data_IF_915039433058
#
_entry.id   IF_915039433058
#
_cell.length_a   1.000
_cell.length_b   1.000
_cell.length_c   1.000
_cell.angle_alpha   90.00
_cell.angle_beta   90.00
_cell.angle_gamma   90.00
#
_symmetry.space_group_name_H-M   'P 1'
#
loop_
_entity.id
_entity.type
_entity.pdbx_description
1 polymer ?
#
# COMPACT_ATOMS: atom_id res chain seq x y z
N UNK A 1 -36.28 4.77 15.11
CA UNK A 1 -35.39 4.30 16.02
C UNK A 1 -34.57 3.37 15.81
N UNK A 2 -35.33 2.02 15.95
CA UNK A 2 -34.69 0.98 15.96
C UNK A 2 -34.13 -0.05 14.85
N UNK A 3 -34.78 1.24 13.56
CA UNK A 3 -34.21 0.84 12.04
C UNK A 3 -33.29 1.39 12.19
N UNK A 4 -32.78 2.54 12.16
CA UNK A 4 -31.37 3.18 12.60
C UNK A 4 -30.79 2.47 13.45
N UNK A 5 -30.71 1.82 14.45
CA UNK A 5 -29.80 0.90 15.24
C UNK A 5 -29.13 -0.04 14.60
N UNK A 6 -30.16 -0.49 13.58
CA UNK A 6 -30.07 -1.80 13.10
C UNK A 6 -29.17 -1.07 11.88
N UNK A 7 -29.04 -0.44 11.52
CA UNK A 7 -28.26 -0.03 10.21
C UNK A 7 -26.83 0.48 10.63
N UNK A 8 -26.66 0.95 11.70
CA UNK A 8 -25.23 1.48 12.21
C UNK A 8 -24.55 0.51 12.79
N UNK A 9 -25.31 -0.71 13.57
CA UNK A 9 -24.71 -1.97 14.00
C UNK A 9 -24.15 -2.95 12.35
N UNK A 10 -24.63 -3.02 11.66
CA UNK A 10 -24.52 -3.33 10.49
C UNK A 10 -23.32 -3.00 9.93
N UNK A 11 -23.54 -1.20 9.68
CA UNK A 11 -22.15 -0.47 9.08
C UNK A 11 -20.75 -1.06 10.08
N UNK A 12 -21.44 -0.93 11.55
CA UNK A 12 -19.43 -1.20 12.47
C UNK A 12 -19.33 -2.39 12.20
N UNK A 13 -20.16 -3.62 11.57
CA UNK A 13 -19.61 -4.72 11.82
C UNK A 13 -18.96 -5.22 10.56
N UNK A 14 -19.64 -4.49 9.26
CA UNK A 14 -19.02 -4.66 7.92
C UNK A 14 -17.47 -3.77 8.26
N UNK A 15 -17.44 -2.80 8.48
CA UNK A 15 -16.32 -1.74 8.82
C UNK A 15 -15.08 -2.99 9.58
N UNK A 16 -15.38 -3.58 10.79
CA UNK A 16 -14.62 -4.64 11.57
C UNK A 16 -13.99 -5.62 10.40
N UNK A 17 -15.44 -6.18 9.60
CA UNK A 17 -14.69 -7.29 8.70
C UNK A 17 -13.98 -6.86 7.81
N UNK A 18 -13.85 -5.63 7.46
CA UNK A 18 -13.13 -4.96 6.42
C UNK A 18 -11.59 -5.02 7.29
N UNK A 19 -11.54 -4.34 8.29
CA UNK A 19 -10.22 -3.77 8.92
C UNK A 19 -9.56 -5.41 9.02
N UNK A 20 -10.20 -6.20 9.52
CA UNK A 20 -9.69 -7.40 10.03
C UNK A 20 -9.35 -8.29 8.72
N UNK A 21 -9.71 -7.97 7.70
CA UNK A 21 -9.48 -9.05 6.37
C UNK A 21 -7.94 -8.09 5.44
N UNK A 22 -8.38 -6.28 5.92
CA UNK A 22 -7.17 -5.69 5.42
C UNK A 22 -5.71 -6.14 6.45
N UNK A 23 -6.14 -6.12 7.37
CA UNK A 23 -4.96 -6.69 8.17
C UNK A 23 -4.36 -7.58 8.10
N UNK A 24 -5.04 -9.01 7.54
CA UNK A 24 -4.59 -10.31 7.38
C UNK A 24 -3.66 -10.76 6.38
N UNK A 25 -4.44 -9.43 5.09
CA UNK A 25 -3.57 -9.62 3.64
C UNK A 25 -2.13 -8.88 4.12
N UNK A 26 -2.24 -7.39 4.79
CA UNK A 26 -1.00 -7.19 4.88
C UNK A 26 0.21 -7.99 5.77
N UNK A 27 -0.46 -8.40 7.14
CA UNK A 27 0.19 -9.28 7.62
C UNK A 27 0.91 -10.56 7.16
N UNK A 28 0.11 -11.06 5.74
CA UNK A 28 0.62 -12.17 5.04
C UNK A 28 2.09 -11.31 4.01
N UNK A 29 1.61 -10.34 3.56
CA UNK A 29 2.89 -9.26 2.82
C UNK A 29 3.83 -9.24 3.67
N UNK A 30 3.90 -9.17 4.98
CA UNK A 30 5.09 -8.73 5.97
C UNK A 30 5.84 -10.17 5.92
N UNK A 31 5.23 -11.00 6.22
CA UNK A 31 5.21 -12.39 6.26
C UNK A 31 5.98 -13.17 5.10
N UNK A 32 5.71 -13.02 3.59
CA UNK A 32 6.33 -13.27 2.61
C UNK A 32 7.37 -13.68 2.59
N UNK A 33 8.02 -15.09 2.67
CA UNK A 33 8.73 -15.12 2.75
C UNK A 33 9.73 -15.29 1.22
N UNK A 34 9.27 -15.11 0.55
CA UNK A 34 9.87 -15.02 -0.93
C UNK A 34 10.32 -13.85 -1.76
N UNK A 35 10.98 -13.71 -2.38
CA UNK A 35 11.02 -12.14 -3.23
C UNK A 35 9.65 -11.86 -3.74
N UNK A 36 9.23 -10.90 -3.78
CA UNK A 36 7.54 -10.14 -4.30
C UNK A 36 8.19 -8.80 -5.32
N UNK A 37 7.21 -9.30 -6.13
CA UNK A 37 8.26 -7.41 -6.98
C UNK A 37 6.24 -7.53 -7.65
N UNK A 38 6.43 -6.10 -7.50
CA UNK A 38 5.09 -5.65 -8.09
C UNK A 38 5.64 -4.81 -9.30
N UNK A 39 4.44 -4.86 -10.07
CA UNK A 39 4.45 -4.38 -11.66
C UNK A 39 3.34 -3.33 -11.94
N UNK A 40 3.69 -2.44 -12.05
CA UNK A 40 3.12 -1.22 -12.10
C UNK A 40 2.78 -0.58 -13.48
N UNK A 41 1.71 -1.13 -13.97
CA UNK A 41 0.97 -0.55 -15.75
C UNK A 41 -0.05 0.77 -16.04
N UNK A 42 -0.07 1.48 -15.25
CA UNK A 42 -0.96 2.39 -14.83
C UNK A 42 -1.04 3.46 -13.31
N UNK A 43 -2.27 3.56 -12.32
CA UNK A 43 -2.16 3.74 -11.32
C UNK A 43 -2.10 2.90 -10.18
N UNK A 44 -1.45 3.21 -9.53
CA UNK A 44 -1.02 2.72 -7.72
C UNK A 44 -1.90 3.68 -7.32
N UNK A 45 -3.36 3.14 -6.25
CA UNK A 45 -4.33 4.34 -5.86
C UNK A 45 -4.52 3.53 -4.58
N UNK A 46 -4.49 4.10 -3.09
CA UNK A 46 -4.72 3.88 -2.49
C UNK A 46 -4.03 2.22 -1.45
N UNK A 47 -4.78 1.77 -1.37
CA UNK A 47 -3.93 0.25 -0.78
C UNK A 47 -2.65 -0.63 -1.69
N UNK A 48 -3.40 0.01 -2.82
CA UNK A 48 -2.15 -0.26 -4.44
C UNK A 48 -0.84 0.16 -4.29
N UNK A 49 -1.03 1.73 -4.01
CA UNK A 49 0.03 2.18 -3.50
C UNK A 49 0.98 2.33 -2.21
N UNK A 50 -0.09 1.92 -1.32
CA UNK A 50 0.08 2.14 -0.05
C UNK A 50 1.68 0.51 0.72
N UNK A 51 1.12 -0.25 -0.34
CA UNK A 51 1.28 -1.81 0.17
C UNK A 51 2.47 -1.68 -0.91
N UNK A 52 3.50 -0.78 -1.69
CA UNK A 52 4.36 -1.03 -2.50
C UNK A 52 5.96 -0.92 -1.78
N UNK A 53 6.10 -0.33 -0.41
CA UNK A 53 7.25 -0.23 0.54
C UNK A 53 7.29 -1.76 0.83
N UNK A 54 6.36 -2.63 0.95
CA UNK A 54 6.32 -4.33 1.53
C UNK A 54 6.57 -5.40 0.45
N UNK A 55 6.80 -4.74 -0.90
CA UNK A 55 7.24 -5.69 -1.87
C UNK A 55 8.98 -5.72 -1.95
N UNK A 56 9.83 -6.85 -2.53
CA UNK A 56 11.31 -6.67 -2.63
C UNK A 56 11.68 -5.89 -3.70
N UNK A 57 10.43 -5.27 -4.88
CA UNK A 57 11.13 -4.37 -5.91
C UNK A 57 9.93 -3.91 -6.30
N UNK A 58 9.77 -2.79 -7.21
CA UNK A 58 8.86 -1.85 -7.83
C UNK A 58 9.47 -1.61 -9.57
N UNK A 59 8.41 -2.15 -10.07
CA UNK A 59 8.95 -2.32 -11.56
C UNK A 59 7.29 -1.49 -12.19
N UNK A 60 7.65 -0.04 -12.49
CA UNK A 60 6.58 0.64 -13.64
C UNK A 60 6.46 1.25 -14.80
N UNK A 61 5.95 1.37 -15.41
CA UNK A 61 5.83 1.95 -16.89
C UNK A 61 5.79 3.97 -16.37
N UNK A 62 6.37 4.50 -17.69
CA UNK A 62 6.89 5.47 -17.49
C UNK A 62 5.46 6.19 -17.28
N UNK A 63 4.35 6.14 -17.98
CA UNK A 63 2.69 6.79 -17.81
C UNK A 63 2.17 5.86 -16.39
N UNK A 64 2.79 5.41 -15.16
CA UNK A 64 2.25 5.41 -14.00
C UNK A 64 2.20 6.29 -12.98
N UNK A 65 1.59 6.65 -11.86
CA UNK A 65 0.92 7.24 -11.18
C UNK A 65 0.93 6.39 -9.54
N UNK A 66 1.05 7.54 -8.73
CA UNK A 66 1.43 6.83 -7.29
C UNK A 66 0.01 7.66 -6.52
N UNK A 67 -0.75 7.44 -5.95
CA UNK A 67 -1.40 8.58 -5.11
C UNK A 67 -2.36 7.36 -4.04
N UNK A 68 -2.44 8.39 -2.59
CA UNK A 68 -3.10 8.11 -1.65
C UNK A 68 -4.20 8.86 -1.36
N UNK A 69 -5.75 8.95 -1.71
CA UNK A 69 -6.42 9.64 -1.63
C UNK A 69 -7.11 9.98 -0.07
N UNK A 70 -6.70 9.18 0.38
CA UNK A 70 -6.84 8.99 1.67
C UNK A 70 -8.13 10.16 2.62
N UNK A 71 -7.43 11.25 2.07
CA UNK A 71 -7.66 12.52 2.74
C UNK A 71 -9.13 12.96 2.13
N UNK A 72 -9.09 12.69 0.92
CA UNK A 72 -10.70 13.34 0.41
C UNK A 72 -11.51 12.25 0.39
N UNK A 73 -11.25 11.00 1.17
CA UNK A 73 -12.02 9.46 1.39
C UNK A 73 -12.36 9.95 2.85
N UNK A 74 -11.37 10.71 4.12
CA UNK A 74 -12.01 10.88 5.16
C UNK A 74 -11.15 9.25 5.89
N UNK A 75 -10.19 8.98 5.19
CA UNK A 75 -9.56 7.85 5.72
C UNK A 75 -8.62 8.11 6.07
N UNK A 76 -7.79 7.26 6.63
CA UNK A 76 -6.41 7.25 7.17
C UNK A 76 -5.26 6.13 6.62
N UNK A 77 -3.89 6.49 6.52
CA UNK A 77 -3.32 5.51 6.18
C UNK A 77 -3.51 4.37 6.46
N UNK A 78 -2.63 3.07 5.38
CA UNK A 78 -3.10 1.51 5.66
C UNK A 78 -2.11 1.07 5.19
N UNK A 79 -1.97 -0.32 5.45
CA UNK A 79 -0.87 -0.82 4.91
C UNK A 79 0.79 -0.51 5.43
N UNK A 80 1.01 0.20 6.45
CA UNK A 80 2.00 0.49 6.83
C UNK A 80 2.33 1.81 6.59
N UNK A 81 1.60 2.35 5.52
CA UNK A 81 2.24 3.45 4.73
C UNK A 81 2.47 4.75 5.90
N UNK A 82 1.90 5.12 7.20
CA UNK A 82 2.04 5.78 8.29
C UNK A 82 3.53 5.94 8.63
N UNK A 83 4.03 4.24 8.29
CA UNK A 83 5.86 4.30 9.16
C UNK A 83 6.89 3.96 7.64
N UNK A 84 6.25 3.38 6.73
CA UNK A 84 7.01 3.00 5.42
C UNK A 84 7.48 4.17 4.65
N UNK A 85 6.03 4.97 3.97
CA UNK A 85 6.56 6.49 3.46
C UNK A 85 7.85 7.22 3.85
N UNK A 86 7.63 7.58 5.10
CA UNK A 86 8.37 8.56 5.60
C UNK A 86 10.10 7.93 5.99
N UNK A 87 9.99 6.47 5.90
CA UNK A 87 11.63 5.90 5.80
C UNK A 87 11.87 6.00 4.38
N UNK A 88 10.91 5.85 3.39
CA UNK A 88 11.38 5.31 1.93
C UNK A 88 11.60 6.50 0.93
N UNK A 89 10.32 7.37 1.09
CA UNK A 89 10.01 8.61 0.58
C UNK A 89 10.55 10.15 1.14
N UNK A 90 11.30 10.28 2.43
CA UNK A 90 11.27 10.97 3.69
C UNK A 90 10.03 11.66 3.60
N UNK A 91 9.84 12.45 4.96
CA UNK A 91 9.03 13.10 5.26
C UNK A 91 8.23 13.89 4.51
N UNK A 92 9.26 14.87 4.36
CA UNK A 92 8.14 15.89 2.95
C UNK A 92 7.15 15.09 2.30
N UNK A 93 7.73 14.35 1.69
CA UNK A 93 6.97 14.16 0.75
C UNK A 93 5.91 12.39 0.75
N UNK A 94 6.26 12.08 2.07
CA UNK A 94 5.09 11.53 2.74
C UNK A 94 3.67 12.42 3.14
N UNK A 95 4.43 13.14 3.79
CA UNK A 95 3.18 14.20 3.60
C UNK A 95 2.62 14.49 2.89
N UNK A 96 2.93 14.55 1.40
CA UNK A 96 2.59 15.25 0.38
C UNK A 96 1.40 13.80 -0.09
N UNK A 97 2.00 12.90 -0.54
CA UNK A 97 0.86 11.75 -0.30
C UNK A 97 -0.49 11.53 0.63
N UNK A 98 0.17 11.32 1.90
CA UNK A 98 -0.57 10.92 2.91
C UNK A 98 -1.64 12.32 3.24
N UNK A 99 -1.57 13.35 3.18
CA UNK A 99 -1.87 14.27 4.23
C UNK A 99 -2.58 15.18 2.72
N UNK A 100 -1.66 15.91 2.03
CA UNK A 100 -2.08 16.79 0.70
C UNK A 100 -2.89 15.63 -0.65
N UNK A 101 -2.49 14.33 -0.68
CA UNK A 101 -3.26 13.80 -1.31
C UNK A 101 -2.97 13.87 -2.92
N UNK A 102 -1.18 14.68 -2.58
CA UNK A 102 -0.66 14.34 -3.88
C UNK A 102 -0.13 13.71 -4.81
N UNK A 103 -0.76 13.36 -5.69
CA UNK A 103 -0.09 12.58 -6.81
C UNK A 103 1.50 12.33 -7.14
N UNK A 104 2.20 11.26 -7.37
CA UNK A 104 3.53 11.42 -7.77
C UNK A 104 3.66 10.51 -8.77
N UNK A 105 4.27 11.12 -10.19
CA UNK A 105 4.58 10.85 -11.49
C UNK A 105 5.39 9.29 -10.90
N UNK A 106 5.73 8.49 -12.07
CA UNK A 106 6.89 7.80 -12.37
C UNK A 106 8.33 8.03 -12.11
N UNK A 107 8.64 9.04 -12.28
CA UNK A 107 10.25 9.40 -12.24
C UNK A 107 10.44 10.18 -10.91
N UNK A 108 8.58 10.60 -10.14
CA UNK A 108 9.23 11.24 -8.84
C UNK A 108 9.43 10.26 -8.15
N UNK A 109 8.46 9.06 -8.35
CA UNK A 109 8.24 7.63 -7.11
C UNK A 109 9.82 7.34 -7.45
N UNK A 110 10.19 7.11 -8.41
CA UNK A 110 11.77 6.43 -8.68
C UNK A 110 12.99 7.37 -8.06
N UNK A 111 12.86 8.46 -8.26
CA UNK A 111 13.93 9.63 -7.49
C UNK A 111 13.85 9.57 -5.81
N UNK A 112 12.72 9.49 -5.49
CA UNK A 112 12.19 9.07 -3.72
C UNK A 112 12.47 7.75 -3.17
N UNK A 113 12.86 6.48 -4.15
CA UNK A 113 13.03 5.48 -3.74
C UNK A 113 12.28 4.08 -3.76
N UNK A 114 10.54 5.17 -4.05
CA UNK A 114 9.57 4.19 -4.04
C UNK A 114 9.51 2.93 -5.33
N UNK A 115 10.43 3.20 -6.35
CA UNK A 115 10.21 2.64 -7.33
C UNK A 115 12.04 1.94 -8.19
N UNK A 116 11.87 0.53 -8.29
CA UNK A 116 13.21 0.09 -8.76
C UNK A 116 13.62 0.65 -9.88
N UNK A 117 12.74 0.58 -10.99
CA UNK A 117 12.88 1.11 -12.13
C UNK A 117 11.66 1.48 -13.19
N UNK A 118 11.65 2.05 -14.31
CA UNK A 118 10.83 2.98 -14.88
C UNK A 118 11.32 1.84 -16.85
N UNK A 119 10.21 1.90 -16.66
CA UNK A 119 9.87 1.39 -18.70
C UNK A 119 9.17 1.69 -19.73
N UNK A 120 9.56 2.03 -20.91
CA UNK A 120 8.42 2.27 -21.52
C UNK A 120 7.14 1.90 -21.59
N UNK A 121 6.43 2.73 -21.72
CA UNK A 121 4.59 1.63 -21.68
C UNK A 121 4.67 0.62 -22.35
N UNK A 122 4.86 0.86 -23.98
CA UNK A 122 4.48 -0.26 -24.61
C UNK A 122 5.50 -1.48 -24.71
N UNK A 123 6.65 -1.42 -23.93
CA UNK A 123 7.33 -2.22 -23.71
C UNK A 123 7.47 -2.86 -22.31
N UNK A 124 6.70 -2.52 -21.45
CA UNK A 124 7.02 -2.73 -19.88
C UNK A 124 6.76 -3.70 -19.82
N UNK A 125 5.79 -4.76 -19.73
CA UNK A 125 5.70 -6.40 -19.49
C UNK A 125 6.94 -6.75 -20.29
N UNK A 126 7.16 -7.17 -21.61
CA UNK A 126 8.88 -7.57 -21.60
C UNK A 126 9.87 -7.18 -20.86
N UNK A 127 9.98 -5.81 -20.48
CA UNK A 127 11.33 -5.55 -20.06
C UNK A 127 11.13 -5.78 -18.31
N UNK A 128 10.03 -5.66 -18.04
CA UNK A 128 9.54 -5.69 -16.35
C UNK A 128 9.83 -7.20 -16.22
N UNK A 129 9.19 -8.22 -17.04
CA UNK A 129 10.12 -9.63 -16.86
C UNK A 129 10.55 -10.52 -17.04
N UNK A 130 12.06 -9.66 -18.15
CA UNK A 130 13.22 -9.92 -18.19
C UNK A 130 13.99 -9.41 -16.96
N UNK A 131 13.81 -8.54 -15.92
CA UNK A 131 14.42 -8.65 -14.63
C UNK A 131 13.38 -9.46 -14.00
N UNK A 132 12.21 -9.57 -13.49
CA UNK A 132 11.78 -10.82 -13.37
C UNK A 132 12.53 -12.42 -12.92
N UNK A 133 12.68 -12.67 -14.49
CA UNK A 133 12.91 -14.16 -14.82
C UNK A 133 14.76 -13.91 -14.59
N UNK A 134 15.11 -13.05 -14.79
CA UNK A 134 16.91 -12.75 -14.11
C UNK A 134 16.89 -12.94 -12.65
N UNK A 135 16.32 -12.57 -11.47
CA UNK A 135 16.12 -12.58 -10.10
C UNK A 135 15.72 -14.02 -10.29
N UNK A 136 14.75 -14.46 -10.34
CA UNK A 136 14.18 -16.05 -10.53
C UNK A 136 15.26 -17.10 -10.66
N UNK A 137 16.31 -16.82 -11.66
CA UNK A 137 17.37 -17.91 -12.22
C UNK A 137 18.35 -17.79 -10.91
N UNK A 138 18.00 -16.76 -9.97
CA UNK A 138 19.41 -16.69 -9.06
C UNK A 138 18.84 -17.79 -7.71
N UNK A 139 19.81 -18.31 -6.08
CA UNK A 139 19.55 -19.32 -5.37
C UNK A 139 18.84 -18.75 -4.94
N UNK A 140 17.55 -19.58 -4.77
CA UNK A 140 16.30 -19.29 -4.12
C UNK A 140 16.62 -19.56 -2.65
N UNK A 141 17.72 -20.57 -1.71
CA UNK A 141 17.96 -20.09 -0.69
C UNK A 141 18.36 -19.31 -0.15
N UNK A 142 19.75 -18.87 -0.48
CA UNK A 142 20.17 -17.12 -0.41
C UNK A 142 19.50 -15.95 -0.87
N UNK A 143 18.92 -16.13 -1.30
CA UNK A 143 17.49 -14.96 -1.50
C UNK A 143 16.58 -14.69 -0.35
N UNK A 144 15.92 -16.21 0.38
CA UNK A 144 14.90 -16.42 1.04
C UNK A 144 15.74 -15.59 2.67
N UNK A 145 17.07 -16.66 2.82
CA UNK A 145 17.96 -15.97 4.07
C UNK A 145 18.52 -14.58 3.94
N UNK A 146 18.20 -13.99 2.43
CA UNK A 146 18.72 -12.45 2.56
C UNK A 146 17.88 -11.65 2.63
N UNK A 147 16.45 -12.30 2.31
CA UNK A 147 15.29 -11.60 2.98
C UNK A 147 14.79 -11.51 4.33
N UNK A 148 15.10 -12.98 4.90
CA UNK A 148 14.75 -12.69 6.30
C UNK A 148 15.89 -12.23 7.18
N UNK A 149 16.74 -12.08 6.85
CA UNK A 149 18.07 -10.58 7.51
C UNK A 149 17.33 -9.08 7.29
N UNK A 150 16.72 -9.08 6.10
CA UNK A 150 16.58 -7.59 5.59
C UNK A 150 14.95 -7.09 6.34
N UNK A 151 14.19 -8.29 6.23
CA UNK A 151 13.01 -7.77 6.85
C UNK A 151 12.78 -7.89 8.25
N UNK A 152 13.73 -8.79 9.47
CA UNK A 152 13.39 -9.33 10.71
C UNK A 152 13.73 -8.40 11.77
N UNK A 153 14.17 -7.36 11.46
CA UNK A 153 14.69 -6.01 12.78
C UNK A 153 13.42 -5.35 12.25
N UNK A 154 12.81 -5.40 11.46
CA UNK A 154 11.25 -4.40 10.80
C UNK A 154 9.89 -4.99 10.90
N UNK A 155 10.05 -6.73 11.21
CA UNK A 155 8.56 -7.64 11.01
C UNK A 155 7.73 -7.14 12.54
N UNK A 156 8.10 -7.32 13.47
CA UNK A 156 7.14 -6.92 14.88
C UNK A 156 7.15 -5.61 14.57
N UNK A 157 7.63 -4.51 14.30
CA UNK A 157 6.98 -2.96 14.16
C UNK A 157 6.25 -2.63 12.88
N UNK A 158 6.38 -3.93 12.10
CA UNK A 158 5.74 -3.42 11.00
C UNK A 158 3.80 -4.18 11.07
N UNK A 159 4.30 -5.28 11.50
CA UNK A 159 2.72 -5.90 12.66
C UNK A 159 2.33 -5.12 13.12
N UNK A 160 2.70 -4.23 13.98
CA UNK A 160 2.04 -3.34 15.58
C UNK A 160 1.77 -2.28 14.59
N UNK A 161 2.45 -1.54 13.49
CA UNK A 161 1.73 -0.52 12.99
C UNK A 161 0.70 -0.82 11.90
N UNK A 162 0.58 -1.90 11.55
CA UNK A 162 -1.02 -2.31 10.53
C UNK A 162 -1.84 -2.42 11.47
N UNK A 163 -1.67 -3.22 12.50
CA UNK A 163 -2.56 -3.15 13.56
C UNK A 163 -3.30 -2.07 13.94
N UNK A 164 -2.75 -1.14 14.47
CA UNK A 164 -3.30 0.35 14.63
C UNK A 164 -3.71 1.41 13.68
N UNK A 165 -3.07 0.90 12.40
CA UNK A 165 -3.52 1.63 11.58
C UNK A 165 -5.08 0.74 11.19
N UNK A 166 -5.43 -0.62 11.25
CA UNK A 166 -6.65 -0.99 10.81
C UNK A 166 -7.47 -0.51 11.84
N UNK A 167 -7.46 -0.27 12.92
CA UNK A 167 -8.30 -0.07 13.97
C UNK A 167 -8.61 1.27 14.03
N UNK A 168 -7.98 2.71 13.77
CA UNK A 168 -8.41 3.42 13.03
C UNK A 168 -9.41 3.40 12.06
N UNK A 169 -8.56 3.01 10.88
CA UNK A 169 -9.42 2.76 9.85
C UNK A 169 -10.94 2.54 10.20
N UNK A 170 -10.81 1.42 10.84
CA UNK A 170 -12.28 0.94 11.58
C UNK A 170 -13.21 1.35 11.79
N UNK A 171 -12.61 2.31 12.72
CA UNK A 171 -13.35 3.93 13.26
C UNK A 171 -13.75 4.61 11.95
N UNK A 172 -13.20 5.20 11.16
CA UNK A 172 -13.08 6.03 9.93
C UNK A 172 -14.27 5.35 9.43
N UNK A 173 -13.81 3.85 8.72
CA UNK A 173 -15.41 3.62 7.48
C UNK A 173 -16.52 3.70 8.28
N UNK A 174 -16.73 3.56 9.48
CA UNK A 174 -17.50 3.64 10.52
C UNK A 174 -18.38 5.08 10.97
N UNK A 175 -17.79 6.09 10.33
CA UNK A 175 -18.09 7.31 10.60
C UNK A 175 -19.28 7.71 9.18
N UNK A 176 -20.01 8.30 9.83
CA UNK A 176 -20.67 9.32 8.54
C UNK A 176 -20.02 10.55 8.39
N UNK A 177 -18.82 10.94 8.18
CA UNK A 177 -18.11 11.95 7.26
C UNK A 177 -17.63 11.20 6.23
N UNK A 178 -17.03 9.73 6.58
CA UNK A 178 -16.23 8.77 5.34
C UNK A 178 -17.38 8.39 4.47
N UNK A 179 -18.42 8.32 4.91
CA UNK A 179 -20.04 7.68 4.13
C UNK A 179 -20.09 8.50 3.08
N UNK A 180 -20.61 9.61 3.92
CA UNK A 180 -20.98 11.01 3.10
C UNK A 180 -19.07 11.28 2.19
N UNK A 181 -18.36 10.96 2.06
CA UNK A 181 -17.41 11.90 1.66
C UNK A 181 -17.11 10.70 0.15
N UNK A 182 -17.13 9.03 0.27
CA UNK A 182 -17.33 8.03 -0.15
C UNK A 182 -18.18 8.43 -1.24
N UNK A 183 -19.74 8.73 -0.78
CA UNK A 183 -20.55 9.12 -1.76
C UNK A 183 -20.79 10.24 -2.97
N UNK A 184 -19.64 11.01 -2.65
CA UNK A 184 -19.63 12.62 -3.55
C UNK A 184 -17.96 12.14 -4.35
N UNK A 185 -16.95 11.14 -3.99
CA UNK A 185 -16.12 10.76 -4.90
C UNK A 185 -16.87 9.87 -5.90
N UNK A 186 -17.95 9.17 -5.48
CA UNK A 186 -18.00 8.13 -6.51
C UNK A 186 -19.31 8.93 -7.79
N UNK A 187 -19.50 9.81 -7.75
CA UNK A 187 -21.02 10.96 -7.70
C UNK A 187 -20.19 11.63 -8.99
#
# INVERSE_FOLDING_TARGET
MLNMLSETSHIQQTARSFAESLRNFVDKLIDFPKPLVALVQGGAVGLGCAMLPLVDAVYCSERSYFSTPYIKLGQTPEACSSFTFPQVLGMTMANNLLLNGVALTSCQAKQHGLVTSIFPHDQFKQHAMSCVRRTAMQSSEAMQKSKELLRKSSQTQLKHVNYCECNILMERWASEQTLTNFRSFVS
#
